data_IF_170201640332
#
_entry.id   IF_170201640332
#
_cell.length_a   1.000
_cell.length_b   1.000
_cell.length_c   1.000
_cell.angle_alpha   90.00
_cell.angle_beta   90.00
_cell.angle_gamma   90.00
#
_symmetry.space_group_name_H-M   'P 1'
#
loop_
_entity.id
_entity.type
_entity.pdbx_description
1 polymer ?
#
# COMPACT_ATOMS: atom_id res chain seq x y z
N UNK A 1 -61.72 -21.56 -79.44
CA UNK A 1 -61.51 -22.97 -78.87
C UNK A 1 -60.17 -22.76 -77.82
N UNK A 2 -60.43 -23.18 -76.26
CA UNK A 2 -59.40 -23.30 -75.09
C UNK A 2 -57.98 -23.57 -75.60
N UNK A 3 -57.11 -23.17 -74.82
CA UNK A 3 -56.39 -23.28 -73.63
C UNK A 3 -55.77 -22.17 -72.86
N UNK A 4 -55.57 -22.33 -72.12
CA UNK A 4 -55.88 -22.25 -70.84
C UNK A 4 -54.78 -20.85 -69.84
N UNK A 5 -55.25 -19.80 -68.86
CA UNK A 5 -54.89 -19.28 -67.88
C UNK A 5 -54.61 -19.75 -66.42
N UNK A 6 -53.34 -19.35 -66.02
CA UNK A 6 -52.75 -20.17 -64.92
C UNK A 6 -53.38 -19.61 -63.60
N UNK A 7 -53.72 -20.67 -62.15
CA UNK A 7 -54.21 -19.95 -61.00
C UNK A 7 -52.40 -20.13 -60.24
N UNK A 8 -52.17 -18.73 -59.56
CA UNK A 8 -51.19 -19.16 -58.40
C UNK A 8 -51.52 -18.61 -57.56
N UNK A 9 -51.71 -20.17 -56.72
CA UNK A 9 -52.27 -20.64 -55.56
C UNK A 9 -51.02 -19.54 -54.47
N UNK A 10 -51.16 -18.75 -53.28
CA UNK A 10 -50.34 -18.25 -52.39
C UNK A 10 -49.38 -19.84 -51.72
N UNK A 11 -48.45 -19.58 -51.58
CA UNK A 11 -47.21 -20.89 -51.23
C UNK A 11 -47.02 -19.84 -50.00
N UNK A 12 -47.31 -20.51 -48.50
CA UNK A 12 -46.48 -19.42 -47.39
C UNK A 12 -45.16 -20.19 -47.31
N UNK A 13 -44.42 -19.60 -47.02
CA UNK A 13 -43.31 -19.53 -46.96
C UNK A 13 -42.61 -19.73 -45.57
N UNK A 14 -42.71 -20.83 -44.48
CA UNK A 14 -42.57 -20.44 -43.45
C UNK A 14 -40.75 -20.70 -43.39
N UNK A 15 -40.55 -19.18 -43.23
CA UNK A 15 -39.26 -18.96 -42.63
C UNK A 15 -39.01 -19.24 -41.30
N UNK A 16 -38.40 -20.99 -40.95
CA UNK A 16 -37.56 -21.05 -39.75
C UNK A 16 -36.33 -19.79 -39.60
N UNK A 17 -36.90 -19.00 -38.52
CA UNK A 17 -36.03 -18.04 -38.40
C UNK A 17 -34.92 -19.17 -37.49
N UNK A 18 -33.74 -19.48 -37.78
CA UNK A 18 -32.90 -20.02 -36.86
C UNK A 18 -32.31 -19.12 -36.11
N UNK A 19 -33.01 -18.56 -35.03
CA UNK A 19 -31.93 -17.57 -34.28
C UNK A 19 -31.21 -18.12 -33.40
N UNK A 20 -29.91 -18.61 -34.15
CA UNK A 20 -28.45 -18.90 -33.21
C UNK A 20 -28.80 -17.97 -32.18
N UNK A 21 -28.76 -17.72 -31.36
CA UNK A 21 -28.13 -17.08 -29.82
C UNK A 21 -26.90 -17.50 -29.76
N UNK A 22 -26.16 -16.70 -30.65
CA UNK A 22 -24.69 -16.53 -30.03
C UNK A 22 -24.26 -16.28 -29.58
N UNK A 23 -24.14 -17.61 -27.97
CA UNK A 23 -24.07 -17.05 -26.74
C UNK A 23 -22.29 -16.84 -26.36
N UNK A 24 -22.47 -15.62 -26.70
CA UNK A 24 -20.64 -14.90 -26.68
C UNK A 24 -20.21 -15.56 -25.18
N UNK A 25 -18.83 -16.46 -24.98
CA UNK A 25 -18.46 -17.03 -24.19
C UNK A 25 -17.79 -15.55 -23.55
N UNK A 26 -18.37 -15.33 -22.72
CA UNK A 26 -17.93 -14.71 -21.38
C UNK A 26 -16.60 -14.42 -21.25
N UNK A 27 -15.23 -14.41 -21.54
CA UNK A 27 -13.71 -14.39 -21.08
C UNK A 27 -13.19 -13.83 -20.19
N UNK A 28 -12.82 -13.99 -18.91
CA UNK A 28 -11.92 -13.23 -17.82
C UNK A 28 -10.39 -13.54 -18.04
N UNK A 29 -9.99 -12.88 -17.92
CA UNK A 29 -8.36 -13.07 -17.80
C UNK A 29 -7.59 -13.54 -16.60
N UNK A 30 -6.67 -14.08 -16.16
CA UNK A 30 -5.47 -14.21 -15.45
C UNK A 30 -5.15 -12.94 -14.23
N UNK A 31 -5.53 -13.02 -13.13
CA UNK A 31 -4.79 -11.24 -12.83
C UNK A 31 -3.51 -11.80 -11.62
N UNK A 32 -3.28 -13.14 -11.60
CA UNK A 32 -1.82 -13.55 -11.56
C UNK A 32 -0.94 -13.80 -12.29
N UNK A 33 0.19 -13.36 -11.98
CA UNK A 33 1.41 -13.16 -12.66
C UNK A 33 1.79 -14.92 -12.38
N UNK A 34 1.61 -15.38 -11.71
CA UNK A 34 2.17 -17.32 -10.93
C UNK A 34 0.90 -18.13 -12.13
N UNK A 35 0.18 -17.75 -12.55
CA UNK A 35 -1.19 -17.94 -13.61
C UNK A 35 -2.30 -18.06 -12.45
N UNK A 36 -3.01 -19.04 -12.99
CA UNK A 36 -3.92 -19.42 -12.05
C UNK A 36 -4.38 -21.26 -12.37
N UNK A 37 -4.33 -21.70 -10.89
CA UNK A 37 -4.95 -23.19 -10.72
C UNK A 37 -5.92 -23.54 -10.75
N UNK A 38 -6.05 -24.58 -11.90
CA UNK A 38 -7.03 -25.50 -12.05
C UNK A 38 -7.62 -26.56 -11.73
N UNK A 39 -9.01 -26.84 -11.06
CA UNK A 39 -9.38 -27.49 -9.63
C UNK A 39 -10.36 -28.64 -10.43
N UNK A 40 -10.39 -29.43 -10.01
CA UNK A 40 -11.23 -30.64 -10.48
C UNK A 40 -11.96 -30.52 -9.69
N UNK A 41 -12.59 -30.38 -8.72
CA UNK A 41 -14.13 -29.95 -7.91
C UNK A 41 -13.89 -28.38 -7.52
N UNK A 42 -15.20 -27.82 -7.33
CA UNK A 42 -15.53 -26.48 -7.03
C UNK A 42 -15.06 -26.15 -5.33
N UNK A 43 -13.72 -26.32 -5.41
CA UNK A 43 -13.27 -26.22 -3.81
C UNK A 43 -11.59 -26.15 -3.79
N UNK A 44 -10.63 -25.56 -3.05
CA UNK A 44 -9.23 -25.33 -3.18
C UNK A 44 -8.51 -26.46 -3.00
N UNK A 45 -8.71 -27.41 -2.17
CA UNK A 45 -8.18 -28.46 -1.35
C UNK A 45 -8.54 -29.59 -2.57
N UNK A 46 -9.36 -29.37 -3.50
CA UNK A 46 -9.26 -30.42 -4.81
C UNK A 46 -7.78 -30.69 -5.01
N UNK A 47 -7.90 -31.97 -6.10
CA UNK A 47 -6.65 -31.89 -7.34
C UNK A 47 -6.42 -30.89 -8.13
N UNK A 48 -5.78 -30.03 -8.04
CA UNK A 48 -5.13 -29.34 -9.39
C UNK A 48 -4.81 -30.19 -10.32
N UNK A 49 -5.60 -30.16 -11.62
CA UNK A 49 -5.38 -30.65 -12.88
C UNK A 49 -4.69 -29.82 -14.31
N UNK A 50 -4.73 -28.32 -13.52
CA UNK A 50 -3.37 -27.89 -14.08
C UNK A 50 -3.90 -26.54 -14.15
N UNK A 51 -3.09 -25.65 -14.52
CA UNK A 51 -2.75 -23.90 -14.53
C UNK A 51 -3.27 -23.47 -16.00
N UNK A 52 -3.71 -22.63 -16.03
CA UNK A 52 -3.64 -21.17 -16.59
C UNK A 52 -2.95 -20.22 -16.78
N UNK A 53 -2.13 -20.07 -17.76
CA UNK A 53 -0.85 -19.08 -17.60
C UNK A 53 -0.74 -18.10 -17.52
N UNK A 54 -0.21 -16.89 -17.39
CA UNK A 54 -0.65 -15.42 -17.44
C UNK A 54 -0.96 -14.85 -18.23
N UNK A 55 -1.95 -13.95 -18.90
CA UNK A 55 -2.49 -13.45 -20.00
C UNK A 55 -3.53 -14.12 -20.53
N UNK A 56 -3.89 -15.65 -20.29
CA UNK A 56 -4.63 -16.81 -21.24
C UNK A 56 -6.00 -16.42 -20.53
N UNK A 57 -6.60 -15.69 -22.38
CA UNK A 57 -8.49 -15.68 -21.62
C UNK A 57 -9.00 -16.86 -21.26
N UNK A 58 -9.97 -16.74 -20.10
CA UNK A 58 -10.72 -17.74 -19.40
C UNK A 58 -11.78 -17.78 -19.58
N UNK A 59 -12.73 -19.16 -20.34
CA UNK A 59 -13.82 -18.64 -20.84
C UNK A 59 -14.46 -19.77 -20.11
N UNK A 60 -15.22 -18.62 -19.00
CA UNK A 60 -16.46 -19.16 -18.53
C UNK A 60 -17.65 -19.82 -19.27
N UNK A 61 -18.08 -21.15 -18.48
CA UNK A 61 -19.59 -21.78 -18.85
C UNK A 61 -20.75 -21.06 -18.30
N UNK A 62 -20.92 -20.45 -16.98
CA UNK A 62 -21.98 -20.00 -16.63
C UNK A 62 -21.37 -18.52 -15.58
N UNK A 63 -22.34 -17.33 -16.25
CA UNK A 63 -21.92 -16.32 -15.03
C UNK A 63 -22.12 -16.51 -13.35
N UNK A 64 -23.17 -17.93 -12.53
CA UNK A 64 -23.52 -17.62 -11.74
C UNK A 64 -22.10 -18.59 -10.77
N UNK A 65 -21.75 -17.75 -9.85
CA UNK A 65 -20.82 -18.74 -9.20
C UNK A 65 -21.27 -19.75 -8.63
N UNK A 66 -20.56 -20.91 -8.66
CA UNK A 66 -21.01 -21.87 -8.23
C UNK A 66 -21.18 -22.06 -6.29
N UNK A 67 -20.06 -21.18 -6.16
CA UNK A 67 -19.75 -21.05 -4.48
C UNK A 67 -19.64 -19.31 -4.84
N UNK A 68 -19.52 -18.77 -3.66
CA UNK A 68 -18.67 -17.38 -3.51
C UNK A 68 -17.30 -17.40 -4.20
N UNK A 69 -16.77 -18.71 -3.43
CA UNK A 69 -15.09 -18.05 -4.45
C UNK A 69 -14.86 -19.07 -5.63
N UNK A 70 -15.64 -19.97 -6.24
CA UNK A 70 -15.28 -20.69 -7.14
C UNK A 70 -16.20 -20.35 -8.39
N UNK A 71 -15.56 -20.02 -9.74
CA UNK A 71 -16.27 -20.30 -11.32
C UNK A 71 -15.94 -21.36 -11.99
N UNK A 72 -16.68 -22.01 -12.90
CA UNK A 72 -16.75 -23.09 -13.28
C UNK A 72 -16.23 -22.57 -14.92
N UNK A 73 -15.27 -23.39 -15.27
CA UNK A 73 -14.68 -23.13 -16.78
C UNK A 73 -14.53 -24.59 -17.77
N UNK A 74 -14.42 -24.31 -18.92
CA UNK A 74 -13.79 -25.25 -19.73
C UNK A 74 -12.72 -25.46 -19.72
N UNK A 75 -11.97 -26.26 -19.27
CA UNK A 75 -10.18 -26.87 -19.30
C UNK A 75 -10.16 -28.19 -20.12
N UNK A 76 -9.65 -27.98 -21.00
CA UNK A 76 -8.84 -28.78 -21.84
C UNK A 76 -10.02 -29.71 -22.35
N UNK A 77 -11.38 -29.34 -22.55
CA UNK A 77 -12.74 -30.26 -23.32
C UNK A 77 -13.55 -30.65 -21.86
N UNK A 78 -13.13 -30.58 -20.41
CA UNK A 78 -13.16 -30.76 -19.20
C UNK A 78 -14.08 -29.78 -18.43
N UNK A 79 -14.93 -29.77 -17.49
CA UNK A 79 -15.41 -29.28 -16.61
C UNK A 79 -14.41 -29.23 -15.61
N UNK A 80 -14.89 -27.66 -14.81
CA UNK A 80 -12.72 -27.43 -14.33
C UNK A 80 -13.39 -26.22 -13.53
N UNK A 81 -12.74 -25.65 -12.15
CA UNK A 81 -13.07 -24.95 -11.46
C UNK A 81 -11.73 -23.92 -11.19
N UNK A 82 -12.35 -22.36 -10.89
CA UNK A 82 -10.93 -21.54 -10.79
C UNK A 82 -11.25 -20.96 -9.49
N UNK A 83 -10.55 -20.32 -8.66
CA UNK A 83 -10.72 -19.29 -7.99
C UNK A 83 -11.35 -18.05 -8.47
N UNK A 84 -12.59 -17.27 -8.20
CA UNK A 84 -13.12 -16.25 -8.79
C UNK A 84 -11.99 -14.75 -8.10
N UNK A 85 -11.43 -14.89 -7.16
CA UNK A 85 -10.58 -13.75 -7.25
C UNK A 85 -8.69 -13.60 -7.83
N UNK A 86 -8.62 -14.80 -8.52
CA UNK A 86 -7.45 -15.02 -9.53
C UNK A 86 -8.17 -14.03 -10.83
N UNK A 87 -9.64 -13.98 -10.74
CA UNK A 87 -10.29 -13.68 -12.72
C UNK A 87 -10.36 -12.26 -12.46
N UNK A 88 -9.94 -11.56 -13.44
CA UNK A 88 -10.26 -10.27 -14.22
C UNK A 88 -11.19 -10.22 -15.36
N UNK A 89 -12.43 -9.03 -15.56
CA UNK A 89 -13.07 -8.63 -16.48
C UNK A 89 -12.00 -8.50 -17.57
N UNK A 90 -11.20 -7.49 -17.80
CA UNK A 90 -10.55 -6.60 -18.29
C UNK A 90 -8.41 -7.20 -18.17
N UNK A 91 -8.28 -7.61 -19.04
CA UNK A 91 -6.86 -7.41 -19.65
C UNK A 91 -5.54 -7.11 -18.74
N UNK A 92 -5.26 -7.72 -17.44
CA UNK A 92 -4.20 -6.92 -16.43
C UNK A 92 -3.35 -6.84 -17.10
N UNK A 93 -2.63 -5.87 -17.46
CA UNK A 93 -1.22 -5.74 -17.84
C UNK A 93 -0.01 -5.63 -16.16
N UNK A 94 1.23 -6.28 -16.60
CA UNK A 94 1.94 -6.18 -15.97
C UNK A 94 2.95 -5.50 -16.13
N UNK A 95 3.69 -4.47 -15.04
CA UNK A 95 5.33 -3.90 -15.14
C UNK A 95 6.05 -4.16 -14.37
N UNK A 96 7.07 -4.23 -14.55
CA UNK A 96 8.28 -4.07 -13.40
C UNK A 96 9.39 -2.56 -13.66
N UNK A 97 9.94 -2.61 -12.82
CA UNK A 97 11.08 -1.89 -12.00
C UNK A 97 12.41 -2.54 -11.73
N UNK A 98 13.38 -2.22 -12.29
CA UNK A 98 14.88 -2.64 -12.30
C UNK A 98 15.30 -2.24 -10.68
N UNK A 99 15.67 -2.70 -9.96
CA UNK A 99 16.17 -3.06 -8.32
C UNK A 99 17.86 -2.82 -8.64
N UNK A 100 18.37 -3.91 -9.19
CA UNK A 100 19.78 -3.98 -9.43
C UNK A 100 20.29 -3.34 -10.22
N UNK A 101 21.43 -2.70 -9.50
CA UNK A 101 22.69 -2.16 -10.80
C UNK A 101 23.04 -3.11 -11.87
N UNK A 102 23.08 -4.14 -11.83
CA UNK A 102 23.64 -4.90 -13.25
C UNK A 102 22.74 -6.12 -13.43
N UNK A 103 21.42 -5.83 -14.22
CA UNK A 103 20.06 -6.41 -14.72
C UNK A 103 20.86 -6.47 -16.12
N UNK A 104 21.17 -8.27 -16.67
CA UNK A 104 21.03 -8.43 -18.18
C UNK A 104 19.39 -8.90 -18.62
N UNK A 105 19.34 -7.45 -19.84
CA UNK A 105 18.01 -8.30 -20.85
C UNK A 105 19.20 -9.42 -22.14
N UNK A 106 18.60 -10.65 -21.41
CA UNK A 106 19.11 -12.12 -22.64
C UNK A 106 17.96 -12.70 -23.70
N UNK A 107 18.68 -13.07 -24.23
CA UNK A 107 17.84 -13.80 -25.16
C UNK A 107 17.30 -15.06 -25.10
N UNK A 108 17.54 -15.64 -24.53
CA UNK A 108 16.32 -16.47 -23.50
C UNK A 108 16.62 -16.94 -21.86
N UNK A 109 15.58 -16.79 -21.10
CA UNK A 109 15.57 -17.45 -20.00
C UNK A 109 17.06 -18.72 -19.80
N UNK A 110 17.69 -17.97 -18.88
CA UNK A 110 19.07 -18.87 -18.45
C UNK A 110 20.15 -17.82 -18.02
N UNK A 111 21.10 -18.17 -17.07
CA UNK A 111 22.09 -17.52 -16.80
C UNK A 111 23.50 -17.40 -18.31
N UNK A 112 23.55 -18.64 -19.28
CA UNK A 112 24.17 -18.88 -20.13
C UNK A 112 23.75 -18.58 -21.05
N UNK A 113 22.22 -17.64 -21.30
CA UNK A 113 21.60 -17.34 -22.32
C UNK A 113 22.76 -15.85 -23.00
N UNK A 114 22.28 -15.35 -23.87
CA UNK A 114 23.60 -14.40 -24.70
C UNK A 114 23.04 -13.09 -24.23
N UNK A 115 23.79 -12.16 -23.25
CA UNK A 115 23.39 -11.14 -22.80
C UNK A 115 23.22 -9.96 -23.93
N UNK A 116 21.90 -9.57 -24.07
CA UNK A 116 21.53 -8.65 -25.04
C UNK A 116 21.95 -7.28 -24.49
N UNK A 117 21.30 -6.72 -23.82
CA UNK A 117 21.79 -5.53 -23.04
C UNK A 117 21.77 -5.50 -21.45
N UNK A 118 22.50 -4.35 -21.24
CA UNK A 118 22.70 -4.11 -19.50
C UNK A 118 21.35 -3.18 -19.53
N UNK A 119 20.49 -3.49 -18.86
CA UNK A 119 19.62 -2.39 -17.79
C UNK A 119 19.93 -1.58 -16.97
N UNK A 120 19.68 -0.50 -16.87
CA UNK A 120 20.14 0.52 -15.66
C UNK A 120 19.08 0.45 -14.77
N UNK A 121 19.47 0.43 -13.36
CA UNK A 121 18.78 0.90 -12.26
C UNK A 121 17.62 1.70 -12.57
N UNK A 122 16.06 1.07 -12.10
CA UNK A 122 15.01 2.29 -12.29
C UNK A 122 14.24 1.71 -13.67
N UNK A 123 15.01 1.34 -14.50
CA UNK A 123 14.50 0.85 -15.85
C UNK A 123 13.00 0.72 -15.46
N UNK A 124 12.06 0.92 -16.21
CA UNK A 124 10.82 0.43 -16.27
C UNK A 124 10.30 -0.26 -17.36
N UNK A 125 9.06 -1.03 -17.48
CA UNK A 125 8.52 -1.67 -18.49
C UNK A 125 7.15 -2.27 -18.27
N UNK A 126 7.09 -3.34 -19.83
CA UNK A 126 5.64 -4.00 -19.50
C UNK A 126 6.22 -5.46 -19.32
N UNK A 127 5.83 -6.40 -18.45
CA UNK A 127 5.50 -7.77 -18.64
C UNK A 127 5.16 -8.69 -19.79
N UNK A 128 5.69 -8.83 -21.08
CA UNK A 128 4.76 -9.94 -21.85
C UNK A 128 4.65 -11.02 -21.92
N UNK A 129 5.58 -11.93 -21.06
CA UNK A 129 5.61 -13.89 -20.21
C UNK A 129 6.07 -13.25 -19.09
N UNK A 130 5.91 -14.84 -18.56
CA UNK A 130 7.06 -14.81 -17.64
C UNK A 130 7.43 -17.03 -18.20
N UNK A 131 8.38 -17.38 -17.48
CA UNK A 131 8.65 -18.35 -17.48
C UNK A 131 8.05 -19.69 -16.96
N UNK A 132 7.76 -20.71 -17.41
CA UNK A 132 6.99 -21.63 -16.73
C UNK A 132 7.53 -21.92 -14.82
N UNK A 133 8.66 -22.44 -14.68
CA UNK A 133 9.37 -22.59 -13.75
C UNK A 133 10.14 -21.76 -12.89
N UNK A 134 9.86 -21.23 -11.34
CA UNK A 134 10.94 -20.71 -10.89
C UNK A 134 12.36 -20.84 -10.85
N UNK A 135 13.14 -20.23 -10.61
CA UNK A 135 14.51 -20.59 -10.96
C UNK A 135 14.90 -19.65 -9.16
N UNK A 136 15.86 -20.05 -8.74
CA UNK A 136 16.89 -19.40 -7.68
C UNK A 136 18.26 -19.30 -8.13
N UNK A 137 18.70 -17.77 -7.96
CA UNK A 137 19.58 -17.01 -8.40
C UNK A 137 20.49 -16.01 -7.60
N UNK A 138 21.55 -16.22 -6.97
CA UNK A 138 22.00 -15.48 -6.12
C UNK A 138 21.19 -15.68 -4.84
N UNK A 139 21.09 -16.69 -4.40
CA UNK A 139 19.99 -17.03 -3.11
C UNK A 139 18.51 -16.10 -3.51
N UNK A 140 18.35 -15.51 -4.73
CA UNK A 140 16.81 -15.08 -5.13
C UNK A 140 15.78 -16.30 -5.67
N UNK A 141 14.70 -16.38 -5.15
CA UNK A 141 13.92 -17.36 -5.93
C UNK A 141 13.46 -16.19 -6.85
N UNK A 142 12.79 -16.45 -7.91
CA UNK A 142 12.13 -15.66 -9.09
C UNK A 142 11.66 -16.31 -10.26
N UNK A 143 10.77 -15.78 -11.52
CA UNK A 143 10.51 -16.25 -12.67
C UNK A 143 11.66 -15.89 -13.23
N UNK A 144 12.04 -15.98 -15.10
CA UNK A 144 12.25 -14.93 -16.30
C UNK A 144 10.93 -14.31 -17.01
N UNK A 145 11.29 -13.29 -17.32
CA UNK A 145 9.93 -11.81 -17.60
C UNK A 145 10.74 -11.59 -18.53
N UNK A 146 9.75 -12.02 -19.80
CA UNK A 146 10.04 -11.50 -21.49
C UNK A 146 9.71 -10.11 -21.55
N UNK A 147 10.64 -9.15 -21.96
CA UNK A 147 10.13 -8.11 -21.60
C UNK A 147 10.78 -7.18 -22.95
N UNK A 148 10.53 -5.84 -23.36
CA UNK A 148 11.31 -5.43 -24.46
C UNK A 148 11.88 -3.96 -23.83
N UNK A 149 13.15 -3.86 -24.04
CA UNK A 149 13.36 -2.48 -23.75
C UNK A 149 14.44 -2.15 -24.90
N UNK A 150 13.98 -0.76 -25.62
CA UNK A 150 14.09 0.04 -26.94
C UNK A 150 13.97 -0.62 -28.08
N UNK A 151 14.66 -1.21 -28.83
CA UNK A 151 14.83 -1.68 -29.64
C UNK A 151 14.53 -3.48 -29.38
N UNK A 152 14.91 -4.14 -28.18
CA UNK A 152 15.32 -5.32 -28.36
C UNK A 152 14.57 -6.19 -27.14
N UNK A 153 13.58 -7.02 -27.76
CA UNK A 153 13.03 -7.84 -26.74
C UNK A 153 13.90 -9.30 -26.34
N UNK A 154 13.88 -9.69 -24.89
CA UNK A 154 14.47 -10.47 -24.61
C UNK A 154 13.97 -10.44 -23.09
N UNK A 155 14.66 -11.56 -22.20
CA UNK A 155 14.06 -11.74 -21.14
C UNK A 155 15.16 -11.28 -19.66
N UNK A 156 14.76 -11.17 -18.45
CA UNK A 156 15.33 -10.62 -17.14
C UNK A 156 15.01 -11.54 -15.68
N UNK A 157 15.41 -11.62 -15.35
CA UNK A 157 15.52 -12.33 -14.14
C UNK A 157 14.73 -11.27 -12.98
N UNK A 158 13.20 -11.71 -12.74
CA UNK A 158 12.73 -10.99 -11.86
C UNK A 158 13.05 -10.58 -10.45
N UNK A 159 13.56 -11.89 -9.57
CA UNK A 159 14.58 -11.49 -8.11
C UNK A 159 15.19 -10.24 -8.59
N UNK A 160 15.78 -9.76 -9.69
CA UNK A 160 16.38 -8.17 -9.18
C UNK A 160 15.10 -6.81 -10.08
N UNK A 161 13.66 -7.19 -9.91
CA UNK A 161 12.80 -6.56 -10.15
C UNK A 161 11.45 -6.54 -9.42
N UNK A 162 11.40 -5.00 -8.96
CA UNK A 162 10.14 -4.72 -8.38
C UNK A 162 8.96 -5.49 -9.69
N UNK A 163 7.17 -5.25 -9.27
CA UNK A 163 6.21 -5.51 -9.86
C UNK A 163 4.86 -4.81 -9.58
N UNK A 164 4.46 -4.36 -11.13
CA UNK A 164 2.72 -4.37 -10.50
C UNK A 164 2.17 -3.57 -11.64
N UNK A 165 0.59 -3.62 -11.41
CA UNK A 165 -0.69 -3.37 -12.24
C UNK A 165 -0.54 -2.48 -13.01
N UNK A 166 0.55 -1.21 -12.63
CA UNK A 166 0.71 0.36 -13.20
C UNK A 166 1.79 0.65 -13.41
N UNK A 167 2.04 1.43 -14.18
CA UNK A 167 3.72 1.68 -14.47
C UNK A 167 3.54 2.93 -13.23
N UNK A 168 2.41 3.58 -12.75
CA UNK A 168 2.07 4.86 -11.52
C UNK A 168 2.55 4.31 -10.56
N UNK A 169 2.85 3.10 -9.96
CA UNK A 169 3.33 2.15 -8.80
C UNK A 169 4.59 2.53 -8.52
N UNK A 170 4.87 2.53 -9.93
CA UNK A 170 6.55 2.50 -9.69
C UNK A 170 6.85 4.15 -10.18
N UNK A 171 6.49 5.20 -10.43
CA UNK A 171 6.06 6.74 -9.93
C UNK A 171 6.39 7.16 -8.44
N UNK A 172 7.21 8.18 -8.58
CA UNK A 172 7.75 7.99 -6.90
C UNK A 172 6.95 9.13 -6.17
N UNK A 173 5.86 8.68 -6.15
CA UNK A 173 4.70 9.10 -4.99
C UNK A 173 4.34 7.81 -4.43
N UNK A 174 5.67 7.60 -3.32
CA UNK A 174 5.28 7.19 -1.82
C UNK A 174 3.81 7.47 -1.47
N UNK A 175 2.57 6.48 -1.20
CA UNK A 175 1.21 7.17 -1.10
C UNK A 175 1.16 8.16 0.01
N UNK A 176 0.49 9.64 0.07
CA UNK A 176 0.21 10.52 0.81
C UNK A 176 1.14 9.90 2.63
N UNK A 177 1.05 8.67 2.67
CA UNK A 177 1.06 8.12 4.00
C UNK A 177 2.26 8.20 4.44
N UNK A 178 3.34 8.37 3.22
CA UNK A 178 4.79 8.08 3.39
C UNK A 178 5.41 9.93 3.04
N UNK A 179 4.70 10.84 3.44
CA UNK A 179 4.94 12.37 3.57
C UNK A 179 4.86 12.70 5.22
N UNK A 180 5.43 13.34 5.37
CA UNK A 180 5.55 14.14 6.42
C UNK A 180 4.75 15.47 6.69
N UNK A 181 3.58 15.49 7.05
CA UNK A 181 2.59 16.03 6.63
C UNK A 181 2.00 17.15 8.05
N UNK A 182 2.07 18.30 8.06
CA UNK A 182 1.91 19.43 8.46
C UNK A 182 0.18 19.45 9.11
N UNK A 183 -0.45 18.86 9.96
CA UNK A 183 -1.61 18.70 10.08
C UNK A 183 -2.21 19.76 11.39
N UNK A 184 -2.96 21.31 10.44
CA UNK A 184 -3.65 21.62 11.94
C UNK A 184 -4.90 20.58 12.58
N UNK A 185 -4.63 21.38 13.65
CA UNK A 185 -5.69 20.76 14.88
C UNK A 185 -6.97 20.93 14.05
N UNK A 186 -7.90 20.55 13.96
CA UNK A 186 -9.41 21.35 13.90
C UNK A 186 -9.85 21.90 14.81
N UNK A 187 -10.02 23.87 14.36
CA UNK A 187 -10.30 24.77 14.77
C UNK A 187 -11.66 24.52 15.71
N UNK A 188 -11.98 24.31 17.00
CA UNK A 188 -13.52 24.04 17.64
C UNK A 188 -13.43 25.44 19.01
N UNK A 189 -13.94 26.59 18.78
CA UNK A 189 -14.13 27.64 19.50
C UNK A 189 -15.10 26.81 21.22
N UNK A 190 -14.05 26.81 22.11
CA UNK A 190 -14.52 26.33 23.02
C UNK A 190 -14.01 26.76 24.30
N UNK A 191 -14.58 26.54 26.00
CA UNK A 191 -14.16 26.64 26.85
C UNK A 191 -13.86 25.30 27.62
N UNK A 192 -12.93 25.55 29.04
CA UNK A 192 -12.48 24.51 29.71
C UNK A 192 -14.27 23.91 30.27
N UNK A 193 -14.97 24.88 30.76
CA UNK A 193 -16.09 24.54 31.07
C UNK A 193 -16.78 23.55 30.27
N UNK A 194 -17.17 23.41 29.15
CA UNK A 194 -17.52 22.38 27.99
C UNK A 194 -17.26 21.21 28.78
N UNK A 195 -16.08 20.71 29.67
CA UNK A 195 -15.60 19.70 29.67
C UNK A 195 -15.52 19.72 31.58
N UNK A 196 -16.01 20.57 32.45
CA UNK A 196 -15.94 20.05 33.46
C UNK A 196 -17.30 19.26 33.64
N UNK A 197 -16.77 18.41 35.00
CA UNK A 197 -17.71 17.40 35.24
C UNK A 197 -17.93 15.85 34.38
N UNK A 198 -17.88 16.19 33.06
CA UNK A 198 -17.49 14.71 32.06
C UNK A 198 -16.14 14.30 32.66
N UNK A 199 -15.26 14.49 33.19
CA UNK A 199 -13.52 13.64 33.11
C UNK A 199 -13.04 14.66 34.10
N UNK A 200 -11.79 13.77 34.70
CA UNK A 200 -10.50 14.37 35.55
C UNK A 200 -9.85 15.32 34.45
N UNK A 201 -9.88 16.41 34.61
CA UNK A 201 -9.16 17.58 33.99
C UNK A 201 -7.66 18.03 34.53
N UNK A 202 -6.37 17.69 34.43
CA UNK A 202 -5.10 18.11 34.65
C UNK A 202 -3.99 18.88 33.53
N UNK A 203 -3.85 19.67 34.04
CA UNK A 203 -2.64 20.64 33.57
C UNK A 203 -1.33 20.05 33.47
N UNK A 204 -1.13 19.19 32.29
CA UNK A 204 0.29 18.70 31.73
C UNK A 204 1.18 19.71 31.65
N UNK A 205 1.44 20.46 31.10
CA UNK A 205 1.78 21.56 30.30
C UNK A 205 1.52 22.91 30.05
N UNK A 206 2.46 23.72 30.16
CA UNK A 206 2.29 24.99 29.69
C UNK A 206 3.59 26.03 29.23
N UNK A 207 3.49 26.53 28.51
CA UNK A 207 4.34 27.12 27.63
C UNK A 207 4.13 28.79 27.45
N UNK A 208 5.15 30.00 26.68
CA UNK A 208 4.46 31.08 26.61
C UNK A 208 2.88 31.06 25.96
N UNK A 209 2.42 30.75 24.69
CA UNK A 209 1.35 30.18 24.13
C UNK A 209 0.09 29.60 24.20
N UNK A 210 0.51 28.16 25.29
CA UNK A 210 -0.17 27.45 25.57
C UNK A 210 -0.56 26.82 26.91
N UNK A 211 -1.45 26.53 27.47
CA UNK A 211 -1.95 25.76 28.80
C UNK A 211 -2.09 23.66 28.01
N UNK A 212 -1.72 23.40 28.33
CA UNK A 212 -2.28 22.15 27.53
C UNK A 212 -2.76 21.01 28.74
N UNK A 213 -4.26 20.70 28.65
CA UNK A 213 -4.41 19.60 29.45
C UNK A 213 -4.76 17.88 28.83
N UNK A 214 -4.68 17.08 30.36
CA UNK A 214 -4.88 15.98 30.08
C UNK A 214 -6.52 15.59 30.82
N UNK A 215 -7.27 15.18 29.81
CA UNK A 215 -8.43 15.09 30.43
C UNK A 215 -8.96 13.56 29.93
N UNK A 216 -9.65 12.65 31.50
CA UNK A 216 -9.45 11.33 31.50
C UNK A 216 -10.79 11.27 32.21
N UNK A 217 -11.53 10.80 31.32
CA UNK A 217 -13.33 10.36 31.29
C UNK A 217 -13.31 9.19 32.27
N UNK A 218 -14.47 8.79 33.15
CA UNK A 218 -14.38 6.89 33.58
C UNK A 218 -14.95 6.43 32.48
N UNK A 219 -14.06 5.17 32.61
CA UNK A 219 -13.91 3.88 31.71
C UNK A 219 -15.36 3.58 30.91
N UNK A 220 -15.67 3.98 29.75
CA UNK A 220 -16.75 3.00 29.25
C UNK A 220 -16.75 2.30 28.11
N UNK A 221 -16.85 1.14 28.05
CA UNK A 221 -17.04 0.23 27.35
C UNK A 221 -17.50 0.35 25.83
N UNK A 222 -18.18 1.05 26.10
CA UNK A 222 -19.42 1.91 24.54
C UNK A 222 -18.06 2.57 23.60
N UNK A 223 -17.79 2.20 22.16
CA UNK A 223 -18.09 2.26 21.02
C UNK A 223 -17.03 3.75 20.79
N UNK A 224 -18.24 5.01 21.13
CA UNK A 224 -18.43 6.27 20.41
C UNK A 224 -18.06 7.24 21.96
N UNK A 225 -17.73 6.05 22.95
CA UNK A 225 -17.36 7.10 24.17
C UNK A 225 -16.07 7.53 23.86
N UNK A 226 -15.39 9.05 24.41
CA UNK A 226 -14.15 9.47 24.49
C UNK A 226 -13.50 8.94 26.01
N UNK A 227 -12.55 8.09 25.77
CA UNK A 227 -11.50 7.85 26.75
C UNK A 227 -10.67 8.75 27.50
N UNK A 228 -9.48 9.17 27.05
CA UNK A 228 -8.54 10.18 26.97
C UNK A 228 -8.67 11.13 26.09
N UNK A 229 -8.41 12.51 26.19
CA UNK A 229 -8.23 13.52 25.18
C UNK A 229 -6.93 14.78 26.04
N UNK A 230 -6.51 15.64 24.74
CA UNK A 230 -6.00 16.52 25.50
C UNK A 230 -6.64 17.47 24.80
N UNK A 231 -6.13 18.63 25.70
CA UNK A 231 -7.13 19.80 25.54
C UNK A 231 -5.82 20.95 25.12
N UNK A 232 -5.74 21.92 24.03
CA UNK A 232 -4.52 23.02 24.08
C UNK A 232 -5.24 24.53 24.16
N UNK A 233 -5.45 24.83 25.49
CA UNK A 233 -5.97 26.20 25.72
C UNK A 233 -4.64 27.09 25.11
N UNK A 234 -4.98 28.15 24.18
CA UNK A 234 -4.80 29.16 23.74
C UNK A 234 -4.75 30.19 24.73
N UNK A 235 -3.50 30.99 25.27
CA UNK A 235 -3.29 31.71 26.28
C UNK A 235 -4.02 33.34 25.65
N UNK A 236 -3.46 33.88 24.43
CA UNK A 236 -3.63 34.68 23.73
C UNK A 236 -5.84 35.27 23.85
N UNK A 237 -6.12 34.27 23.80
CA UNK A 237 -7.50 34.39 23.48
C UNK A 237 -8.35 33.27 24.38
N UNK A 238 -7.93 32.79 25.01
CA UNK A 238 -8.61 31.60 25.97
C UNK A 238 -9.41 30.47 24.93
N UNK A 239 -9.70 30.18 23.80
CA UNK A 239 -9.56 29.60 22.84
C UNK A 239 -9.16 28.31 23.11
N UNK A 240 -9.66 26.94 23.40
CA UNK A 240 -9.78 25.62 22.90
C UNK A 240 -9.62 24.90 21.39
N UNK A 241 -8.32 24.01 21.35
CA UNK A 241 -8.37 23.41 20.44
C UNK A 241 -8.08 22.33 20.96
N UNK A 242 -8.53 20.93 20.32
CA UNK A 242 -8.34 18.91 19.97
C UNK A 242 -8.49 18.68 18.83
N UNK A 243 -8.20 17.65 18.98
CA UNK A 243 -8.48 16.46 17.97
C UNK A 243 -9.57 15.77 18.13
N UNK A 244 -10.16 15.67 17.02
CA UNK A 244 -11.89 15.09 17.13
C UNK A 244 -11.82 14.00 16.61
N UNK A 245 -10.22 13.62 15.41
CA UNK A 245 -10.71 12.72 14.93
C UNK A 245 -10.13 11.04 15.61
N UNK A 246 -10.08 11.55 16.81
CA UNK A 246 -9.25 10.01 17.54
C UNK A 246 -10.34 9.92 18.52
N UNK A 247 -10.28 8.85 19.13
CA UNK A 247 -11.30 8.61 20.29
C UNK A 247 -10.12 8.37 21.99
N UNK A 248 -9.05 8.05 21.85
CA UNK A 248 -8.10 8.19 22.87
C UNK A 248 -7.04 9.32 22.21
N UNK A 249 -6.40 9.65 23.61
CA UNK A 249 -5.54 10.59 23.06
C UNK A 249 -4.72 10.70 24.50
N UNK A 250 -3.32 10.74 24.58
CA UNK A 250 -2.59 10.56 25.92
C UNK A 250 -1.10 11.33 25.50
N UNK A 251 -1.25 11.97 26.58
CA UNK A 251 0.25 12.17 26.79
C UNK A 251 1.33 11.69 27.09
N UNK A 252 2.56 11.01 26.35
CA UNK A 252 3.70 10.39 26.25
C UNK A 252 5.10 11.33 27.06
N UNK A 253 5.31 12.34 26.44
CA UNK A 253 6.35 13.61 26.99
C UNK A 253 5.93 14.60 26.59
N UNK A 254 6.74 15.48 27.60
CA UNK A 254 6.16 16.91 27.38
C UNK A 254 7.88 17.35 26.57
N UNK A 255 7.76 18.97 26.44
CA UNK A 255 9.03 19.00 25.53
C UNK A 255 9.82 18.53 24.83
N UNK A 256 9.59 18.00 24.12
CA UNK A 256 9.79 16.14 23.36
C UNK A 256 9.06 15.92 22.29
N UNK A 257 10.03 15.94 20.73
CA UNK A 257 11.45 15.56 20.47
C UNK A 257 12.17 17.04 20.92
N UNK A 258 11.45 18.20 20.42
CA UNK A 258 11.95 19.69 20.72
C UNK A 258 11.37 20.62 21.50
N UNK A 259 12.18 21.33 22.36
CA UNK A 259 11.03 22.44 22.88
C UNK A 259 10.15 22.97 22.69
N UNK A 260 8.80 23.05 23.28
CA UNK A 260 7.55 23.32 23.30
C UNK A 260 6.91 22.72 22.06
N UNK A 261 7.30 21.00 22.28
CA UNK A 261 6.24 19.98 21.47
C UNK A 261 5.74 19.11 22.48
N UNK A 262 4.67 18.13 21.80
CA UNK A 262 4.57 17.32 23.48
C UNK A 262 4.37 15.81 22.45
N UNK A 263 4.97 14.91 23.05
CA UNK A 263 4.61 13.60 21.82
C UNK A 263 3.29 12.70 22.54
N UNK A 264 2.30 12.57 21.86
CA UNK A 264 1.83 11.87 22.26
C UNK A 264 1.28 10.50 21.54
N UNK A 265 0.35 9.87 22.11
CA UNK A 265 -0.36 8.27 21.66
C UNK A 265 -1.66 8.62 21.37
N UNK A 266 -2.21 8.48 19.84
CA UNK A 266 -3.69 8.42 19.58
C UNK A 266 -4.10 7.18 18.82
N UNK A 267 -5.31 6.75 19.59
CA UNK A 267 -6.29 5.68 19.06
C UNK A 267 -7.31 6.63 18.05
N UNK A 268 -7.42 5.98 16.93
CA UNK A 268 -8.75 6.13 16.13
C UNK A 268 -10.00 5.91 16.19
N UNK A 269 -10.14 4.89 17.14
CA UNK A 269 -11.44 4.07 16.58
C UNK A 269 -11.49 2.51 17.64
N UNK A 270 -12.20 2.15 18.95
CA UNK A 270 -12.45 1.13 19.61
C UNK A 270 -12.92 0.41 18.95
N UNK A 271 -13.75 -0.16 18.32
CA UNK A 271 -14.83 -0.88 18.27
C UNK A 271 -14.94 -1.41 16.26
N UNK A 272 -13.95 -0.52 15.36
CA UNK A 272 -13.51 -0.78 14.49
C UNK A 272 -12.18 -1.24 14.28
N UNK A 273 -11.59 -1.67 12.99
CA UNK A 273 -10.44 -1.79 13.29
C UNK A 273 -9.61 -0.94 13.78
N UNK A 274 -8.66 -1.14 14.65
CA UNK A 274 -8.22 0.19 15.82
C UNK A 274 -6.93 0.96 14.98
N UNK A 275 -6.89 1.97 14.28
CA UNK A 275 -4.95 2.44 13.68
C UNK A 275 -4.77 2.96 15.26
N UNK A 276 -4.08 3.32 15.64
CA UNK A 276 -3.33 3.90 16.34
C UNK A 276 -2.09 4.70 15.89
N UNK A 277 -1.52 5.85 16.11
CA UNK A 277 -0.18 6.76 15.88
C UNK A 277 0.01 7.30 16.87
N UNK A 278 1.33 7.87 16.76
CA UNK A 278 2.09 8.62 17.65
C UNK A 278 2.28 10.43 17.07
N UNK A 279 2.27 11.21 17.36
CA UNK A 279 2.18 12.10 17.07
C UNK A 279 3.06 13.31 17.59
N UNK A 280 3.23 14.28 16.94
CA UNK A 280 4.08 15.24 17.92
C UNK A 280 3.50 16.57 17.56
N UNK A 281 3.12 17.48 18.49
CA UNK A 281 2.63 18.71 18.61
C UNK A 281 2.98 19.40 19.08
N UNK A 282 3.22 21.14 17.92
CA UNK A 282 4.17 22.26 18.28
C UNK A 282 3.32 23.17 18.25
N UNK A 283 3.71 23.40 19.90
CA UNK A 283 2.96 24.25 20.33
C UNK A 283 3.62 25.95 20.41
N UNK A 284 3.45 27.04 19.21
CA UNK A 284 3.84 27.86 18.58
C UNK A 284 2.54 28.92 18.60
N UNK A 285 2.49 29.82 17.94
CA UNK A 285 1.31 31.17 17.23
C UNK A 285 0.20 29.92 17.27
N UNK A 286 0.42 28.53 17.16
CA UNK A 286 -0.49 27.65 16.79
C UNK A 286 -0.48 26.31 17.14
N UNK A 287 -1.42 25.12 17.27
CA UNK A 287 -0.84 23.95 17.56
C UNK A 287 -0.95 23.46 16.02
N UNK A 288 0.29 22.99 15.56
CA UNK A 288 0.66 22.09 14.64
C UNK A 288 0.83 20.29 15.14
N UNK A 289 0.92 19.47 14.01
CA UNK A 289 1.22 18.13 14.49
C UNK A 289 1.47 17.60 13.10
N UNK A 290 2.55 16.47 13.66
CA UNK A 290 3.21 15.36 12.52
C UNK A 290 2.67 14.21 12.90
N UNK A 291 2.28 13.85 12.05
CA UNK A 291 2.96 11.69 12.40
C UNK A 291 4.39 11.56 13.02
N UNK A 292 5.02 10.86 14.02
CA UNK A 292 5.72 10.97 14.71
C UNK A 292 6.38 9.18 15.11
N UNK A 293 7.47 8.72 14.36
CA UNK A 293 7.93 7.29 14.64
C UNK A 293 8.41 7.50 16.41
N UNK A 294 7.99 7.42 17.38
CA UNK A 294 9.02 7.83 18.60
C UNK A 294 9.89 6.84 18.77
N UNK A 295 10.25 5.85 18.48
CA UNK A 295 11.64 4.97 18.49
C UNK A 295 12.01 4.70 17.24
N UNK A 296 13.41 4.39 17.65
CA UNK A 296 14.22 3.94 16.77
C UNK A 296 13.71 2.73 15.89
N UNK A 297 13.19 2.41 14.67
CA UNK A 297 12.55 0.99 14.32
C UNK A 297 13.36 0.08 13.82
N UNK A 298 13.54 -1.16 14.02
CA UNK A 298 14.29 -1.84 12.94
C UNK A 298 12.88 -2.38 12.31
N UNK A 299 13.30 -2.61 10.95
CA UNK A 299 12.41 -2.85 10.00
C UNK A 299 12.19 -4.07 9.83
N UNK A 300 10.80 -4.74 10.35
CA UNK A 300 10.07 -5.98 9.98
C UNK A 300 9.12 -6.96 9.59
N UNK A 301 8.57 -7.39 9.01
CA UNK A 301 7.85 -7.98 8.16
C UNK A 301 6.78 -8.93 9.00
N UNK A 302 5.77 -8.55 9.60
CA UNK A 302 4.53 -9.54 10.12
C UNK A 302 3.11 -9.82 8.48
N UNK A 303 3.09 -11.05 8.53
CA UNK A 303 1.86 -11.11 7.27
C UNK A 303 1.91 -10.63 6.11
N UNK A 304 2.66 -10.45 5.85
CA UNK A 304 3.13 -9.48 4.46
C UNK A 304 2.97 -8.48 4.47
N UNK A 305 2.17 -7.13 3.61
CA UNK A 305 2.50 -6.10 3.58
C UNK A 305 1.37 -5.25 4.38
N UNK A 306 0.57 -6.01 5.35
CA UNK A 306 -0.57 -5.92 6.12
C UNK A 306 0.09 -5.35 7.06
N UNK A 307 1.21 -5.98 8.00
CA UNK A 307 1.91 -5.61 9.78
C UNK A 307 3.26 -5.56 9.34
N UNK A 308 3.38 -4.21 9.17
CA UNK A 308 4.87 -3.98 9.01
C UNK A 308 5.09 -3.28 9.76
N UNK A 309 6.80 -2.81 10.38
CA UNK A 309 7.69 -1.61 10.91
C UNK A 309 8.58 -1.07 9.89
N UNK A 310 8.56 -0.16 9.41
CA UNK A 310 9.27 0.52 8.72
C UNK A 310 10.82 0.67 10.16
N UNK A 311 11.82 1.06 9.05
CA UNK A 311 12.97 1.55 9.67
C UNK A 311 12.86 2.96 9.86
N UNK A 312 13.12 3.35 10.58
CA UNK A 312 12.77 5.00 11.52
C UNK A 312 14.62 5.10 12.08
N UNK A 313 14.91 6.45 12.24
CA UNK A 313 15.95 6.64 12.65
C UNK A 313 15.74 8.40 12.97
N UNK A 314 15.42 8.76 14.57
CA UNK A 314 15.34 10.04 14.28
C UNK A 314 16.50 11.02 15.23
N UNK A 315 17.03 11.61 15.16
CA UNK A 315 18.12 12.59 15.43
C UNK A 315 17.96 14.16 16.18
N UNK A 316 18.82 14.39 16.68
CA UNK A 316 18.72 16.31 17.23
C UNK A 316 20.06 16.72 16.63
N UNK A 317 19.73 17.67 15.94
CA UNK A 317 21.14 18.03 15.47
C UNK A 317 21.67 19.28 16.17
N UNK A 318 22.71 20.04 16.12
CA UNK A 318 23.40 21.22 16.82
C UNK A 318 22.70 22.45 16.48
N UNK A 319 21.88 22.30 16.28
CA UNK A 319 20.77 23.42 15.77
C UNK A 319 19.35 23.21 16.71
N UNK A 320 19.31 22.22 17.02
CA UNK A 320 17.76 22.00 17.33
C UNK A 320 17.29 21.36 16.56
N UNK A 321 17.24 20.92 15.08
CA UNK A 321 16.50 20.47 14.32
C UNK A 321 16.12 18.85 14.56
N UNK A 322 15.20 18.60 14.09
CA UNK A 322 14.91 17.10 14.43
C UNK A 322 15.03 16.88 12.78
N UNK A 323 15.93 15.92 12.50
CA UNK A 323 16.33 15.04 11.31
C UNK A 323 15.47 13.75 11.39
N UNK A 324 14.73 13.02 10.85
CA UNK A 324 14.51 11.98 10.30
C UNK A 324 14.86 11.42 9.49
N UNK A 325 15.06 9.64 9.31
CA UNK A 325 15.28 9.17 8.05
C UNK A 325 14.45 7.75 8.29
N UNK A 326 13.59 7.46 7.33
CA UNK A 326 12.63 6.20 6.89
C UNK A 326 12.91 5.97 6.16
N UNK A 327 13.01 4.45 6.49
CA UNK A 327 12.97 2.99 5.15
C UNK A 327 12.06 2.61 5.15
N UNK A 328 10.97 2.44 4.12
CA UNK A 328 9.92 1.57 3.94
C UNK A 328 9.96 0.11 3.69
N UNK A 329 9.36 -0.91 4.58
CA UNK A 329 9.97 -1.90 4.22
C UNK A 329 8.79 -2.89 3.58
N UNK A 330 9.36 -3.35 2.06
CA UNK A 330 8.79 -4.59 0.93
C UNK A 330 8.89 -5.72 1.36
N UNK A 331 7.76 -5.97 2.38
CA UNK A 331 7.11 -7.15 2.86
C UNK A 331 6.87 -8.36 1.97
N UNK A 332 7.07 -7.99 0.48
CA UNK A 332 6.03 -9.00 -0.54
C UNK A 332 6.82 -10.14 -1.48
N UNK A 333 8.20 -10.17 -0.79
CA UNK A 333 9.12 -11.18 -1.05
C UNK A 333 8.95 -12.84 -0.57
N UNK A 334 8.14 -13.18 0.47
CA UNK A 334 7.88 -14.18 1.38
C UNK A 334 6.63 -14.70 0.86
N UNK A 335 7.09 -15.31 -0.27
CA UNK A 335 5.84 -16.68 -1.27
C UNK A 335 5.66 -17.68 -0.65
N UNK A 336 4.24 -17.66 0.21
CA UNK A 336 3.73 -18.60 0.80
C UNK A 336 4.11 -18.41 2.83
N UNK A 337 2.76 -17.65 3.01
CA UNK A 337 3.00 -17.08 4.52
C UNK A 337 2.53 -18.54 5.30
N UNK A 338 3.51 -18.64 6.82
CA UNK A 338 2.68 -19.76 7.30
C UNK A 338 1.84 -18.40 8.18
N UNK A 339 0.96 -18.60 8.69
CA UNK A 339 0.42 -17.53 10.06
C UNK A 339 1.11 -17.39 11.16
N UNK A 340 1.55 -16.12 11.66
CA UNK A 340 2.79 -16.21 12.75
C UNK A 340 3.67 -16.09 12.86
N UNK A 341 4.63 -16.10 11.83
CA UNK A 341 6.09 -15.55 11.60
C UNK A 341 6.53 -14.46 11.21
N UNK A 342 7.26 -13.66 12.00
CA UNK A 342 7.95 -12.56 12.11
C UNK A 342 9.36 -12.66 10.74
N UNK A 343 10.02 -11.85 9.87
CA UNK A 343 10.59 -12.08 8.89
C UNK A 343 11.73 -10.83 8.97
N UNK A 344 12.83 -10.59 8.88
CA UNK A 344 13.30 -9.75 8.80
C UNK A 344 13.56 -9.05 7.67
N UNK A 345 13.26 -7.59 7.03
CA UNK A 345 13.09 -6.47 6.04
C UNK A 345 14.61 -7.11 5.50
N UNK A 346 14.36 -7.54 4.04
CA UNK A 346 15.40 -7.96 2.60
C UNK A 346 15.47 -6.86 1.75
N UNK A 347 14.37 -6.07 1.87
CA UNK A 347 14.86 -5.34 0.62
C UNK A 347 13.15 -4.09 1.27
N UNK A 348 13.52 -2.77 1.21
CA UNK A 348 12.91 -1.42 0.95
C UNK A 348 12.27 -1.01 -0.17
N UNK A 349 11.00 -0.71 -0.21
CA UNK A 349 10.32 0.30 -1.38
C UNK A 349 10.76 1.89 -1.66
N UNK A 350 11.46 2.31 -0.33
CA UNK A 350 12.08 3.32 -1.14
C UNK A 350 12.47 4.27 0.71
N UNK A 351 12.52 5.53 0.76
CA UNK A 351 13.20 6.33 2.36
C UNK A 351 12.66 7.47 1.69
N UNK A 352 12.47 8.15 2.98
CA UNK A 352 12.05 9.91 3.29
C UNK A 352 13.18 10.23 4.38
N UNK A 353 13.87 11.54 3.72
CA UNK A 353 14.68 12.10 4.91
C UNK A 353 13.99 13.00 4.84
N UNK A 354 13.55 14.13 6.15
CA UNK A 354 13.36 15.01 6.14
C UNK A 354 14.04 15.74 7.66
N UNK A 355 14.03 17.40 7.38
CA UNK A 355 14.61 18.18 8.16
C UNK A 355 13.30 18.78 8.91
N UNK A 356 13.13 18.76 10.20
CA UNK A 356 11.58 19.97 10.99
C UNK A 356 12.28 20.80 11.61
N UNK A 357 12.22 21.67 11.21
CA UNK A 357 12.52 22.91 12.10
C UNK A 357 11.44 24.45 12.14
N UNK A 358 12.48 25.02 13.04
CA UNK A 358 11.46 26.42 13.41
C UNK A 358 12.14 27.61 12.80
N UNK A 359 11.08 28.35 11.97
CA UNK A 359 11.48 29.47 11.37
C UNK A 359 10.58 30.76 11.92
N UNK A 360 11.02 30.86 12.63
CA UNK A 360 9.78 32.36 14.34
C UNK A 360 9.22 31.48 14.61
N UNK A 361 7.75 31.57 14.43
CA UNK A 361 6.61 30.79 15.29
C UNK A 361 5.75 29.48 13.79
N UNK A 362 6.69 29.15 13.02
CA UNK A 362 6.19 28.06 11.88
C UNK A 362 7.21 27.46 11.68
N UNK A 363 6.79 26.14 11.80
CA UNK A 363 7.16 24.69 11.61
C UNK A 363 7.42 24.65 10.32
N UNK A 364 8.44 24.22 9.99
CA UNK A 364 8.90 24.35 8.23
C UNK A 364 9.50 22.54 7.91
N UNK A 365 9.23 21.91 6.70
CA UNK A 365 9.41 20.75 6.60
C UNK A 365 10.34 20.75 5.54
N UNK A 366 11.75 20.36 5.59
CA UNK A 366 11.86 20.07 3.90
C UNK A 366 12.66 18.88 3.85
N UNK A 367 12.08 17.92 2.93
CA UNK A 367 12.05 16.59 2.81
C UNK A 367 12.11 15.79 1.21
N UNK A 368 12.92 14.60 1.60
CA UNK A 368 13.43 14.39 0.22
C UNK A 368 12.91 12.84 0.04
N UNK A 369 12.29 12.48 -1.14
CA UNK A 369 11.82 11.02 -0.98
C UNK A 369 12.93 10.39 -1.94
N UNK A 370 13.33 9.20 -1.41
CA UNK A 370 13.87 7.96 -2.73
C UNK A 370 15.31 8.25 -2.48
N UNK A 371 16.04 9.18 -1.89
CA UNK A 371 17.46 9.35 -1.50
C UNK A 371 17.96 8.81 -0.15
N UNK A 372 18.88 8.39 -0.02
CA UNK A 372 19.63 8.30 1.25
C UNK A 372 20.31 9.78 1.69
N UNK A 373 20.41 10.06 2.85
CA UNK A 373 20.75 11.06 3.56
C UNK A 373 21.52 12.49 2.56
N UNK A 374 20.37 13.24 2.26
CA UNK A 374 21.28 14.14 0.85
C UNK A 374 22.57 14.75 1.57
N UNK A 375 22.91 14.95 0.85
CA UNK A 375 24.73 15.49 0.58
C UNK A 375 24.71 16.82 1.83
N UNK A 376 23.89 17.60 1.21
CA UNK A 376 23.93 18.74 2.21
C UNK A 376 23.75 17.98 4.00
N UNK A 377 23.40 17.16 4.18
CA UNK A 377 23.04 16.99 5.16
C UNK A 377 23.70 16.22 6.30
N UNK A 378 24.79 15.39 5.45
CA UNK A 378 25.69 14.32 5.86
C UNK A 378 26.55 14.45 6.70
N UNK A 379 27.10 15.56 7.06
CA UNK A 379 28.27 16.42 8.49
C UNK A 379 27.04 16.30 9.40
N UNK A 380 25.84 17.03 9.42
CA UNK A 380 24.82 17.53 10.26
C UNK A 380 24.00 16.48 10.86
N UNK A 381 24.02 15.27 10.09
CA UNK A 381 23.29 13.53 10.32
C UNK A 381 24.09 13.51 11.54
N UNK A 382 26.08 13.60 10.66
CA UNK A 382 26.86 12.16 11.22
C UNK A 382 27.07 13.19 13.07
N UNK A 383 26.85 14.38 13.45
CA UNK A 383 27.72 15.26 14.24
C UNK A 383 25.89 15.32 15.29
N UNK A 384 24.60 14.96 14.75
CA UNK A 384 23.54 14.83 15.84
C UNK A 384 23.73 13.93 16.69
N UNK A 385 22.55 14.15 17.60
CA UNK A 385 22.42 13.18 18.51
C UNK A 385 20.69 12.60 18.47
N UNK A 386 21.22 10.88 18.29
CA UNK A 386 20.25 9.70 18.24
C UNK A 386 18.95 9.83 19.41
N UNK A 387 17.88 10.05 18.68
CA UNK A 387 16.49 10.92 20.10
C UNK A 387 16.33 8.62 20.18
N UNK A 388 16.04 8.64 21.26
CA UNK A 388 15.52 7.19 21.89
C UNK A 388 14.64 7.37 23.06
#
# INVERSE_FOLDING_TARGET
MIPAQKSNNFLILLTISLFLFNCTKKARYSNSLYGVKVYKEAKVDSEVIGTIEFIEPIYIQDDKPFSDNMIKISFQGRTAFVEKEFLSIEKVQFYYNVIASNLNLRSAPGLKSEKLILLPKGTKGEILSISKDPVTIDGRKGFWFQTKFQDKEGWIFSGYTLIATTLDYFQEDLPDDYKISLRSIDLYSGTLEQFKGKGKIELSYENSDFKVYQVSYPKNDDCDSPDDRILFESKLDGRLFYDKGVVQQTIRKTNYPIHDSILTYSIGCKCCCPWSSTEVYFLRKTVQAIYFEDTNTKPMCFFGDEYKSNYSENRMNSENHLLTFWKFSDCRSFGGIEIDSEYPVVAFKGNLFAEIFFEGDSVKIEQFRNVEIPAKYSESWKNSTAIK
#
